data_IF_607974112634
#
_entry.id   IF_607974112634
#
_cell.length_a   1.000
_cell.length_b   1.000
_cell.length_c   1.000
_cell.angle_alpha   90.00
_cell.angle_beta   90.00
_cell.angle_gamma   90.00
#
_symmetry.space_group_name_H-M   'P 1'
#
loop_
_entity.id
_entity.type
_entity.pdbx_description
1 polymer ?
#
# COMPACT_ATOMS: atom_id res chain seq x y z
N UNK A 1 -18.18 28.51 42.96
CA UNK A 1 -19.02 27.19 42.58
C UNK A 1 -19.58 26.55 41.22
N UNK A 2 -18.05 26.40 40.50
CA UNK A 2 -18.79 26.30 39.11
C UNK A 2 -18.86 24.93 38.82
N UNK A 3 -20.01 24.80 37.85
CA UNK A 3 -20.76 23.45 37.17
C UNK A 3 -20.23 23.48 35.77
N UNK A 4 -19.33 22.53 35.65
CA UNK A 4 -18.93 22.00 34.23
C UNK A 4 -19.55 20.77 33.73
N UNK A 5 -20.77 20.99 32.76
CA UNK A 5 -21.61 19.49 32.18
C UNK A 5 -21.08 19.47 30.69
N UNK A 6 -20.10 19.25 30.45
CA UNK A 6 -19.32 18.67 29.41
C UNK A 6 -20.07 17.56 28.78
N UNK A 7 -20.96 17.67 27.41
CA UNK A 7 -21.84 16.56 27.12
C UNK A 7 -21.02 15.73 26.30
N UNK A 8 -20.50 14.64 26.23
CA UNK A 8 -19.58 14.13 24.85
C UNK A 8 -20.57 13.27 24.60
N UNK A 9 -21.04 13.91 23.76
CA UNK A 9 -22.03 13.01 21.72
C UNK A 9 -21.19 12.10 21.73
N UNK A 10 -20.99 10.81 22.26
CA UNK A 10 -20.53 9.26 21.76
C UNK A 10 -21.71 9.05 20.75
N UNK A 11 -21.81 9.54 19.27
CA UNK A 11 -22.68 9.21 18.24
C UNK A 11 -22.60 7.74 18.02
N UNK A 12 -23.04 7.15 18.01
CA UNK A 12 -23.35 5.79 17.92
C UNK A 12 -23.14 5.54 16.53
N UNK A 13 -21.96 5.41 15.94
CA UNK A 13 -21.67 4.77 14.40
C UNK A 13 -22.30 3.77 14.34
N UNK A 14 -23.53 3.84 13.75
CA UNK A 14 -23.58 2.62 12.64
C UNK A 14 -23.04 1.43 11.89
N UNK A 15 -22.45 0.93 12.77
CA UNK A 15 -21.75 -0.59 12.01
C UNK A 15 -23.11 -1.36 11.20
N UNK A 16 -23.46 -0.66 9.92
CA UNK A 16 -24.22 -1.46 8.79
C UNK A 16 -23.82 -2.52 8.32
N UNK A 17 -23.95 -3.40 8.70
CA UNK A 17 -24.03 -5.14 8.24
C UNK A 17 -24.15 -4.93 6.69
N UNK A 18 -23.48 -4.63 5.71
CA UNK A 18 -24.45 -5.05 4.29
C UNK A 18 -23.49 -6.63 4.37
N UNK A 19 -24.69 -7.16 4.29
CA UNK A 19 -24.78 -8.35 3.75
C UNK A 19 -24.87 -8.93 2.27
N UNK A 20 -23.88 -8.43 0.95
CA UNK A 20 -23.75 -8.94 -0.09
C UNK A 20 -24.24 -10.46 -0.33
N UNK A 21 -25.49 -10.89 -0.29
CA UNK A 21 -26.34 -11.97 -0.85
C UNK A 21 -25.95 -12.27 -2.17
N UNK A 22 -24.49 -14.08 -1.92
CA UNK A 22 -24.39 -14.18 -3.21
C UNK A 22 -25.60 -14.41 -4.02
N UNK A 23 -25.89 -14.18 -5.45
CA UNK A 23 -27.24 -14.89 -6.38
C UNK A 23 -25.63 -15.14 -7.29
N UNK A 24 -25.97 -16.78 -6.99
CA UNK A 24 -25.39 -17.69 -7.96
C UNK A 24 -26.31 -17.62 -9.30
N UNK A 25 -26.10 -17.44 -10.49
CA UNK A 25 -27.12 -17.21 -11.44
C UNK A 25 -25.87 -18.28 -11.85
N UNK A 26 -26.36 -19.71 -11.70
CA UNK A 26 -25.69 -20.98 -12.79
C UNK A 26 -27.34 -20.69 -13.95
N UNK A 27 -27.02 -21.33 -14.97
CA UNK A 27 -27.68 -21.20 -16.37
C UNK A 27 -27.64 -19.97 -16.99
N UNK A 28 -26.74 -20.23 -18.59
CA UNK A 28 -27.29 -21.35 -19.63
C UNK A 28 -26.05 -21.59 -20.35
N UNK A 29 -25.30 -22.74 -20.51
CA UNK A 29 -24.90 -23.57 -21.35
C UNK A 29 -26.31 -23.41 -22.53
N UNK A 30 -25.78 -23.18 -23.76
CA UNK A 30 -26.42 -23.91 -25.10
C UNK A 30 -26.21 -23.07 -26.38
N UNK A 31 -24.99 -23.46 -27.06
CA UNK A 31 -25.10 -23.54 -28.16
C UNK A 31 -25.64 -22.45 -29.14
N UNK A 32 -24.23 -22.19 -30.12
CA UNK A 32 -24.41 -22.50 -31.57
C UNK A 32 -23.24 -22.22 -32.28
N UNK A 33 -22.86 -23.06 -33.04
CA UNK A 33 -21.88 -23.52 -33.86
C UNK A 33 -21.55 -22.62 -34.73
N UNK A 34 -21.46 -21.71 -35.13
CA UNK A 34 -20.81 -21.33 -36.67
C UNK A 34 -19.38 -20.53 -37.00
N UNK A 35 -18.71 -22.25 -37.68
CA UNK A 35 -17.19 -22.43 -38.45
C UNK A 35 -17.37 -21.38 -39.01
N UNK A 36 -16.15 -20.89 -39.31
CA UNK A 36 -15.49 -20.52 -41.08
C UNK A 36 -14.38 -19.54 -40.27
N UNK A 37 -13.00 -19.74 -41.38
CA UNK A 37 -12.49 -19.08 -40.51
C UNK A 37 -11.33 -17.52 -41.71
N UNK A 38 -10.36 -17.01 -41.12
CA UNK A 38 -9.46 -16.35 -41.73
C UNK A 38 -8.74 -15.94 -41.15
N UNK A 39 -7.41 -16.28 -41.65
CA UNK A 39 -5.85 -16.67 -40.98
C UNK A 39 -5.78 -15.59 -41.56
N UNK A 40 -4.86 -14.04 -41.23
CA UNK A 40 -3.95 -12.87 -41.40
C UNK A 40 -3.26 -12.52 -40.13
N UNK A 41 -3.29 -13.08 -39.45
CA UNK A 41 -1.03 -13.54 -39.39
C UNK A 41 -0.71 -12.24 -39.55
N UNK A 42 -0.49 -11.58 -38.58
CA UNK A 42 0.57 -10.46 -38.05
C UNK A 42 0.70 -10.64 -36.51
N UNK A 43 1.04 -11.87 -35.62
CA UNK A 43 2.01 -11.90 -34.33
C UNK A 43 3.28 -11.45 -34.51
N UNK A 44 3.15 -10.29 -34.49
CA UNK A 44 4.87 -9.68 -33.57
C UNK A 44 4.69 -10.50 -32.41
N UNK A 45 5.64 -11.41 -32.27
CA UNK A 45 6.12 -11.89 -30.90
C UNK A 45 7.59 -11.24 -30.56
N UNK A 46 7.22 -9.86 -29.98
CA UNK A 46 8.52 -9.28 -29.82
C UNK A 46 9.32 -10.45 -28.78
N UNK A 47 10.39 -10.93 -28.87
CA UNK A 47 10.94 -11.67 -27.74
C UNK A 47 12.11 -10.57 -27.06
N UNK A 48 11.13 -10.63 -26.42
CA UNK A 48 11.61 -9.73 -24.67
C UNK A 48 12.67 -10.90 -24.22
N UNK A 49 14.08 -10.47 -24.75
CA UNK A 49 15.08 -11.35 -24.55
C UNK A 49 15.40 -10.39 -23.20
N UNK A 50 15.46 -11.58 -22.22
CA UNK A 50 15.30 -11.23 -20.58
C UNK A 50 17.27 -11.20 -20.84
N UNK A 51 17.40 -9.98 -20.47
CA UNK A 51 18.88 -9.66 -20.76
C UNK A 51 19.80 -10.30 -19.22
N UNK A 52 20.50 -11.55 -19.43
CA UNK A 52 21.05 -12.05 -18.48
C UNK A 52 21.33 -11.09 -17.42
N UNK A 53 21.04 -11.09 -16.19
CA UNK A 53 21.15 -10.10 -15.24
C UNK A 53 22.42 -10.86 -14.49
N UNK A 54 23.97 -9.68 -14.69
CA UNK A 54 25.19 -9.87 -14.26
C UNK A 54 24.89 -10.45 -12.87
N UNK A 55 25.75 -11.88 -13.05
CA UNK A 55 26.60 -12.29 -11.37
C UNK A 55 26.28 -11.80 -10.27
N UNK A 56 26.03 -12.69 -9.43
CA UNK A 56 26.77 -13.00 -8.51
C UNK A 56 26.97 -11.96 -7.28
N UNK A 57 25.65 -11.49 -6.41
CA UNK A 57 26.13 -11.27 -5.06
C UNK A 57 27.26 -11.87 -4.56
N UNK A 58 28.16 -11.97 -4.31
CA UNK A 58 28.79 -12.81 -3.41
C UNK A 58 28.60 -11.72 -2.22
N UNK A 59 27.82 -12.47 -1.43
CA UNK A 59 27.44 -11.90 0.23
C UNK A 59 28.45 -12.26 0.80
N UNK A 60 29.96 -11.32 0.87
CA UNK A 60 31.07 -11.15 1.90
C UNK A 60 30.25 -11.37 3.49
N UNK A 61 30.82 -12.52 3.90
CA UNK A 61 30.37 -13.16 5.21
C UNK A 61 31.80 -13.17 5.81
N UNK A 62 31.51 -11.71 6.51
CA UNK A 62 32.64 -11.00 7.63
C UNK A 62 33.25 -12.28 8.26
N UNK A 63 34.20 -12.83 8.36
CA UNK A 63 35.05 -13.44 9.15
C UNK A 63 34.65 -13.53 10.37
N UNK A 64 34.21 -14.53 11.36
CA UNK A 64 34.19 -14.15 12.70
C UNK A 64 35.47 -14.30 13.73
N UNK A 65 35.49 -13.03 14.39
CA UNK A 65 36.37 -12.61 15.16
C UNK A 65 37.04 -13.49 16.39
N UNK A 66 37.93 -14.24 16.20
CA UNK A 66 38.95 -14.93 17.21
C UNK A 66 38.41 -14.81 18.75
N UNK A 67 37.92 -15.79 19.18
CA UNK A 67 37.39 -15.82 20.73
C UNK A 67 38.71 -14.69 21.80
N UNK A 68 37.84 -14.22 22.52
CA UNK A 68 38.53 -13.36 23.50
C UNK A 68 38.84 -14.22 25.01
N UNK A 69 40.04 -14.84 23.95
CA UNK A 69 40.24 -15.86 25.60
C UNK A 69 40.96 -14.39 26.78
N UNK A 70 40.12 -14.57 27.81
CA UNK A 70 40.64 -13.74 29.42
C UNK A 70 41.95 -14.97 30.09
N UNK A 71 43.04 -14.74 29.28
CA UNK A 71 44.10 -15.03 30.34
C UNK A 71 44.11 -14.15 31.61
N UNK A 72 44.57 -15.29 32.83
CA UNK A 72 44.45 -14.68 34.22
C UNK A 72 45.47 -13.92 34.41
N UNK A 73 45.29 -13.40 35.54
CA UNK A 73 46.32 -12.44 36.34
C UNK A 73 46.50 -13.13 38.02
N UNK A 74 47.27 -14.07 37.82
CA UNK A 74 47.45 -14.34 39.38
C UNK A 74 48.26 -13.39 40.43
N UNK A 75 47.34 -13.03 41.47
CA UNK A 75 47.64 -12.46 42.85
C UNK A 75 47.81 -13.07 43.94
N UNK A 76 49.05 -14.01 44.37
CA UNK A 76 49.06 -14.54 45.60
C UNK A 76 49.33 -13.66 46.56
N UNK A 77 48.89 -13.39 47.38
CA UNK A 77 49.49 -13.26 49.15
C UNK A 77 48.08 -13.13 49.99
N UNK A 78 47.98 -13.89 50.93
CA UNK A 78 48.43 -14.42 52.29
C UNK A 78 48.06 -13.04 53.17
N UNK A 79 47.02 -13.54 54.07
CA UNK A 79 47.10 -13.05 55.51
C UNK A 79 45.55 -13.01 56.14
N UNK A 80 45.06 -13.88 56.35
CA UNK A 80 44.58 -14.36 57.59
C UNK A 80 44.91 -12.93 58.69
N UNK A 81 43.73 -12.63 59.01
CA UNK A 81 43.34 -12.92 60.52
C UNK A 81 41.90 -11.99 60.60
N UNK A 82 41.00 -11.68 61.17
CA UNK A 82 39.70 -11.79 61.74
C UNK A 82 38.78 -12.56 61.52
N UNK A 83 38.06 -13.73 61.99
CA UNK A 83 36.40 -13.94 62.34
C UNK A 83 36.03 -13.28 62.72
N UNK A 84 34.83 -12.27 62.24
CA UNK A 84 34.19 -11.58 63.14
C UNK A 84 32.98 -11.84 61.84
N UNK A 85 31.63 -12.44 62.24
CA UNK A 85 30.32 -13.08 61.79
C UNK A 85 29.77 -11.70 61.50
N UNK A 86 29.72 -11.12 60.61
CA UNK A 86 28.31 -10.28 60.01
C UNK A 86 27.85 -11.06 58.86
N UNK A 87 26.55 -11.39 59.23
CA UNK A 87 25.94 -12.24 58.68
C UNK A 87 25.49 -11.83 57.05
N UNK A 88 25.76 -11.29 55.91
CA UNK A 88 25.34 -10.70 55.10
C UNK A 88 25.65 -11.74 53.80
N UNK A 89 24.35 -11.96 53.72
CA UNK A 89 23.70 -12.94 52.73
C UNK A 89 24.06 -12.03 51.41
N UNK A 90 25.05 -12.24 50.45
CA UNK A 90 25.22 -11.22 49.30
C UNK A 90 25.72 -12.14 48.50
N UNK A 91 24.60 -11.85 47.32
CA UNK A 91 24.92 -12.39 45.61
C UNK A 91 25.05 -13.53 44.90
N UNK A 92 23.85 -14.12 45.37
CA UNK A 92 24.27 -14.59 43.84
C UNK A 92 22.20 -14.60 43.51
N UNK A 93 21.70 -13.60 42.71
CA UNK A 93 20.53 -12.84 42.81
C UNK A 93 20.49 -13.61 40.98
N UNK A 94 20.03 -14.67 40.70
CA UNK A 94 19.68 -15.57 39.58
C UNK A 94 18.92 -15.17 38.71
N UNK A 95 19.99 -13.99 37.70
CA UNK A 95 18.71 -13.26 37.01
C UNK A 95 18.92 -14.14 35.69
N UNK A 96 17.08 -15.40 35.76
CA UNK A 96 16.76 -15.44 34.62
C UNK A 96 16.67 -14.75 33.67
N UNK A 97 17.61 -14.88 32.64
CA UNK A 97 17.19 -14.13 31.03
C UNK A 97 15.47 -14.12 31.10
N UNK A 98 15.10 -12.57 30.63
CA UNK A 98 13.43 -12.44 30.47
C UNK A 98 13.31 -12.83 29.03
N UNK A 99 11.77 -13.57 28.82
CA UNK A 99 11.54 -13.83 27.68
C UNK A 99 11.54 -12.58 26.31
N UNK A 100 12.39 -12.06 25.89
CA UNK A 100 12.37 -10.89 24.96
C UNK A 100 12.12 -11.05 23.65
N UNK A 101 11.91 -12.52 23.56
CA UNK A 101 11.71 -12.57 22.07
C UNK A 101 10.50 -12.32 21.17
N UNK A 102 9.12 -12.25 22.38
CA UNK A 102 7.69 -12.65 21.06
C UNK A 102 7.75 -10.99 21.55
N UNK A 103 7.89 -10.18 22.29
CA UNK A 103 7.89 -8.68 22.25
C UNK A 103 8.63 -7.43 20.91
N UNK A 104 10.00 -7.91 20.80
CA UNK A 104 11.24 -8.12 19.53
C UNK A 104 10.00 -7.92 18.53
N UNK A 105 9.31 -9.36 18.23
CA UNK A 105 8.59 -9.22 16.97
C UNK A 105 7.59 -8.16 16.63
N UNK A 106 7.13 -8.23 17.54
CA UNK A 106 5.70 -7.42 17.51
C UNK A 106 6.04 -6.42 16.91
N UNK A 107 6.74 -5.56 18.15
CA UNK A 107 7.31 -4.46 17.73
C UNK A 107 8.19 -4.18 16.29
N UNK A 108 8.82 -4.96 15.97
CA UNK A 108 9.31 -5.06 15.09
C UNK A 108 8.35 -5.15 13.71
N UNK A 109 7.17 -5.65 13.64
CA UNK A 109 5.95 -6.08 12.58
C UNK A 109 5.12 -4.54 13.07
N UNK A 110 4.89 -4.26 14.18
CA UNK A 110 4.54 -2.67 14.02
C UNK A 110 5.37 -1.72 13.36
N UNK A 111 6.58 -1.20 13.69
CA UNK A 111 7.84 -0.51 12.95
C UNK A 111 7.12 -1.08 11.40
N UNK A 112 7.66 -2.20 10.84
CA UNK A 112 7.44 -1.89 9.64
C UNK A 112 5.55 -1.90 9.12
N UNK A 113 4.77 -2.23 9.79
CA UNK A 113 3.33 -1.41 9.05
C UNK A 113 3.62 0.20 9.28
N UNK A 114 4.08 0.66 10.34
CA UNK A 114 4.06 2.29 10.19
C UNK A 114 5.23 2.54 9.42
N UNK A 115 5.39 1.73 8.40
CA UNK A 115 6.61 2.82 7.38
C UNK A 115 6.07 2.23 6.05
N UNK A 116 5.65 0.82 5.77
CA UNK A 116 4.85 0.31 4.49
C UNK A 116 3.77 1.15 4.16
N UNK A 117 2.59 1.06 5.33
CA UNK A 117 1.16 1.66 5.33
C UNK A 117 1.58 3.17 4.44
N UNK A 118 2.03 3.97 5.43
CA UNK A 118 2.16 5.88 4.55
C UNK A 118 2.93 5.83 3.43
N UNK A 119 4.06 4.94 2.89
CA UNK A 119 4.67 4.63 1.70
C UNK A 119 3.63 4.38 0.75
N UNK A 120 3.40 3.03 0.69
CA UNK A 120 2.05 2.59 0.29
C UNK A 120 0.76 3.79 -0.43
N UNK A 121 0.13 4.46 0.76
CA UNK A 121 -0.30 5.44 0.49
C UNK A 121 0.40 6.79 0.05
N UNK A 122 1.42 6.70 -0.21
CA UNK A 122 1.95 8.16 -0.55
C UNK A 122 2.24 7.65 -2.38
N UNK A 123 2.86 6.34 -2.54
CA UNK A 123 3.12 5.82 -3.87
C UNK A 123 1.21 5.60 -4.70
N UNK A 124 0.61 5.44 -4.13
CA UNK A 124 -0.95 5.74 -4.24
C UNK A 124 -1.47 7.15 -4.69
N UNK A 125 -0.93 7.75 -3.74
CA UNK A 125 -1.11 9.39 -4.21
C UNK A 125 -0.54 10.26 -5.44
N UNK A 126 0.43 9.38 -5.71
CA UNK A 126 1.68 9.61 -6.31
C UNK A 126 0.94 9.48 -7.98
N UNK A 127 0.36 7.88 -8.03
CA UNK A 127 -0.32 7.75 -9.61
C UNK A 127 -1.80 8.44 -9.12
N UNK A 128 -2.52 9.60 -9.04
CA UNK A 128 -3.28 9.74 -9.30
C UNK A 128 -2.84 10.69 -9.95
N UNK A 129 -3.58 10.94 -11.53
CA UNK A 129 -3.14 11.80 -12.40
C UNK A 129 -3.97 13.15 -12.25
N UNK A 130 -5.26 12.98 -12.07
CA UNK A 130 -6.31 13.72 -11.76
C UNK A 130 -7.51 14.03 -11.36
N UNK A 131 -8.31 14.94 -10.17
CA UNK A 131 -8.90 14.66 -9.09
C UNK A 131 -10.17 15.51 -9.58
N UNK A 132 -11.54 14.88 -10.01
CA UNK A 132 -12.12 16.26 -10.75
C UNK A 132 -13.83 15.81 -10.07
N UNK A 133 -14.37 16.95 -9.47
CA UNK A 133 -15.58 16.92 -8.79
C UNK A 133 -16.51 17.67 -9.84
N UNK A 134 -17.57 16.92 -9.74
CA UNK A 134 -18.97 17.38 -10.89
C UNK A 134 -20.17 17.62 -9.67
N UNK A 135 -20.35 19.31 -9.84
CA UNK A 135 -21.71 19.83 -9.31
C UNK A 135 -22.44 20.57 -9.96
N UNK A 136 -23.60 20.22 -10.40
CA UNK A 136 -24.54 20.82 -11.37
C UNK A 136 -24.27 20.90 -12.50
N UNK A 137 -23.44 19.33 -12.94
CA UNK A 137 -22.71 19.84 -14.23
C UNK A 137 -21.67 20.39 -14.20
N UNK A 138 -21.38 21.16 -13.56
CA UNK A 138 -19.93 21.98 -13.56
C UNK A 138 -18.76 21.23 -12.64
N UNK A 139 -17.47 20.94 -13.66
CA UNK A 139 -16.40 20.94 -13.01
C UNK A 139 -15.68 21.16 -12.65
N UNK A 140 -15.36 21.38 -11.35
CA UNK A 140 -14.11 21.36 -10.67
C UNK A 140 -12.97 20.65 -10.92
N UNK A 141 -11.64 21.36 -10.67
CA UNK A 141 -10.50 20.23 -10.57
C UNK A 141 -9.96 20.56 -9.53
N UNK A 142 -10.02 19.61 -8.41
CA UNK A 142 -9.72 18.86 -6.77
C UNK A 142 -8.09 19.45 -7.28
N UNK A 143 -7.75 18.14 -8.13
CA UNK A 143 -6.31 18.03 -8.10
C UNK A 143 -5.72 17.27 -9.57
N UNK A 144 -4.63 17.74 -9.48
CA UNK A 144 -3.67 17.55 -10.67
C UNK A 144 -3.79 18.64 -11.93
N UNK A 145 -3.27 18.45 -12.99
CA UNK A 145 -3.71 19.75 -14.12
C UNK A 145 -3.69 18.61 -15.50
N UNK A 146 -5.03 18.78 -15.49
CA UNK A 146 -5.91 18.38 -16.81
C UNK A 146 -5.26 18.94 -17.89
N UNK A 147 -5.48 18.62 -19.24
CA UNK A 147 -5.31 19.35 -20.10
C UNK A 147 -6.65 19.85 -20.42
N UNK A 148 -6.62 21.49 -20.70
CA UNK A 148 -8.04 22.13 -21.11
C UNK A 148 -9.12 21.59 -22.05
N UNK A 149 -8.64 20.40 -23.37
CA UNK A 149 -9.06 19.96 -24.43
C UNK A 149 -9.65 18.57 -23.49
N UNK A 150 -9.82 18.37 -22.71
CA UNK A 150 -9.83 17.11 -21.91
C UNK A 150 -11.37 17.87 -20.60
N UNK A 151 -11.11 18.52 -20.34
CA UNK A 151 -11.60 19.06 -19.70
C UNK A 151 -13.41 19.46 -20.27
N UNK A 152 -13.29 19.95 -21.67
CA UNK A 152 -14.19 20.33 -22.75
C UNK A 152 -14.55 18.75 -22.71
N UNK A 153 -14.33 17.86 -23.32
CA UNK A 153 -14.66 16.85 -23.86
C UNK A 153 -15.69 16.11 -22.39
N UNK A 154 -14.87 16.33 -21.47
CA UNK A 154 -15.90 15.34 -20.38
C UNK A 154 -16.77 16.18 -19.77
N UNK A 155 -16.80 17.83 -20.00
CA UNK A 155 -17.91 18.52 -19.66
C UNK A 155 -19.46 18.19 -20.32
N UNK A 156 -19.57 17.89 -21.98
CA UNK A 156 -20.10 17.44 -22.33
C UNK A 156 -20.96 15.81 -21.98
N UNK A 157 -19.83 14.68 -21.71
CA UNK A 157 -20.61 13.63 -20.96
C UNK A 157 -20.86 13.91 -19.62
N UNK A 158 -20.74 15.44 -19.33
CA UNK A 158 -21.00 15.18 -17.54
C UNK A 158 -22.42 15.87 -17.32
N UNK A 159 -22.96 16.11 -18.54
CA UNK A 159 -24.07 17.42 -18.86
C UNK A 159 -24.91 16.71 -18.23
N UNK A 160 -26.06 17.36 -17.30
CA UNK A 160 -27.17 17.04 -16.36
C UNK A 160 -27.03 16.25 -15.38
N UNK A 161 -25.43 16.13 -14.84
CA UNK A 161 -25.46 15.57 -14.07
C UNK A 161 -25.22 16.21 -12.29
N UNK A 162 -26.04 15.71 -11.44
CA UNK A 162 -26.09 16.93 -10.29
C UNK A 162 -24.87 16.92 -9.51
N UNK A 163 -24.37 15.50 -8.95
CA UNK A 163 -23.16 15.65 -8.60
C UNK A 163 -22.46 14.19 -9.03
N UNK A 164 -20.78 14.23 -9.40
CA UNK A 164 -19.96 12.88 -9.58
C UNK A 164 -18.76 13.58 -9.30
N UNK A 165 -17.70 12.64 -8.55
CA UNK A 165 -16.45 12.87 -8.84
C UNK A 165 -15.61 11.59 -9.49
N UNK A 166 -15.03 12.09 -10.40
CA UNK A 166 -13.89 11.24 -11.68
C UNK A 166 -12.71 11.65 -10.55
N UNK A 167 -11.92 9.88 -10.83
CA UNK A 167 -10.58 10.27 -10.22
C UNK A 167 -10.06 9.32 -11.76
N UNK A 168 -9.19 9.75 -12.02
CA UNK A 168 -8.16 9.25 -13.15
C UNK A 168 -6.34 9.03 -12.22
N UNK A 169 -6.46 7.74 -12.73
CA UNK A 169 -5.42 7.39 -12.18
C UNK A 169 -4.21 6.43 -13.32
N UNK A 170 -2.95 6.61 -13.17
CA UNK A 170 -2.29 5.33 -13.86
C UNK A 170 -2.08 4.50 -12.95
N UNK A 171 -2.50 3.25 -13.83
CA UNK A 171 -2.27 2.04 -13.96
C UNK A 171 -2.12 1.03 -14.66
N UNK A 172 -1.37 0.10 -14.24
CA UNK A 172 0.04 -0.67 -15.26
C UNK A 172 0.16 0.25 -17.02
N UNK A 173 0.58 1.59 -16.14
CA UNK A 173 1.20 2.52 -17.31
C UNK A 173 0.17 3.21 -18.20
N UNK A 174 -1.09 2.76 -18.30
CA UNK A 174 -2.22 3.48 -19.12
C UNK A 174 -3.25 4.41 -17.98
N UNK A 175 -3.57 5.33 -18.32
CA UNK A 175 -5.05 5.79 -17.32
C UNK A 175 -6.32 5.85 -17.27
N UNK A 176 -6.65 5.25 -16.05
CA UNK A 176 -7.54 4.69 -15.51
C UNK A 176 -8.94 5.10 -14.77
N UNK A 177 -10.06 5.95 -15.51
CA UNK A 177 -10.96 6.30 -15.23
C UNK A 177 -11.63 6.04 -14.07
N UNK A 178 -11.65 6.19 -12.68
CA UNK A 178 -13.14 6.06 -12.01
C UNK A 178 -14.01 7.04 -11.53
N UNK A 179 -15.34 6.64 -11.75
CA UNK A 179 -16.17 7.22 -10.82
C UNK A 179 -17.32 7.06 -10.09
N UNK A 180 -17.72 8.17 -9.23
CA UNK A 180 -19.16 7.97 -8.62
C UNK A 180 -19.70 8.98 -9.35
N UNK A 181 -21.29 8.58 -8.97
CA UNK A 181 -22.16 9.52 -9.40
C UNK A 181 -22.75 9.77 -11.34
N UNK A 182 -21.63 8.65 -11.89
CA UNK A 182 -22.21 8.86 -13.32
C UNK A 182 -23.36 7.57 -13.53
N UNK A 183 -24.15 7.49 -14.58
CA UNK A 183 -24.69 6.52 -15.06
C UNK A 183 -23.31 5.37 -15.89
N UNK A 184 -23.73 4.07 -16.14
CA UNK A 184 -22.76 3.06 -16.76
C UNK A 184 -22.50 3.97 -18.20
N UNK A 185 -23.02 3.90 -19.05
CA UNK A 185 -23.09 4.65 -20.13
C UNK A 185 -22.09 5.60 -20.59
N UNK A 186 -22.16 6.77 -19.55
CA UNK A 186 -21.66 8.34 -18.79
C UNK A 186 -19.73 7.68 -18.63
N UNK A 187 -19.93 6.88 -17.95
CA UNK A 187 -18.74 6.69 -17.36
C UNK A 187 -18.24 5.89 -18.53
N UNK A 188 -18.72 4.60 -19.41
CA UNK A 188 -17.56 4.66 -20.46
C UNK A 188 -17.74 5.43 -21.94
N UNK A 189 -18.80 6.23 -21.79
CA UNK A 189 -18.21 7.42 -22.50
C UNK A 189 -16.96 8.42 -22.22
N UNK A 190 -17.10 8.61 -20.39
CA UNK A 190 -15.94 9.17 -20.45
C UNK A 190 -14.64 8.51 -19.99
N UNK A 191 -14.95 7.20 -20.45
CA UNK A 191 -13.62 6.44 -20.42
C UNK A 191 -12.79 6.80 -21.35
N UNK A 192 -13.93 6.26 -22.90
CA UNK A 192 -13.34 6.49 -24.02
C UNK A 192 -12.64 8.18 -24.43
N UNK A 193 -13.08 9.03 -23.88
CA UNK A 193 -12.92 10.18 -23.55
C UNK A 193 -10.96 10.25 -23.25
N UNK A 194 -11.43 9.98 -22.15
CA UNK A 194 -9.63 10.24 -21.41
C UNK A 194 -8.78 8.99 -21.79
N UNK A 195 -8.98 7.92 -22.16
CA UNK A 195 -8.19 7.16 -23.46
C UNK A 195 -7.69 7.79 -24.66
N UNK A 196 -8.66 8.44 -24.77
CA UNK A 196 -7.83 8.88 -26.02
C UNK A 196 -6.81 10.07 -25.73
N UNK A 197 -7.13 10.45 -24.75
CA UNK A 197 -5.64 11.87 -24.11
C UNK A 197 -4.25 11.06 -23.67
N UNK A 198 -4.53 9.77 -23.49
CA UNK A 198 -3.26 8.94 -23.46
C UNK A 198 -2.30 8.98 -23.98
N UNK A 199 -2.49 8.60 -24.89
CA UNK A 199 -1.65 8.51 -25.77
C UNK A 199 -0.53 9.78 -26.84
N UNK A 200 -1.17 10.70 -26.33
CA UNK A 200 -1.15 11.71 -26.74
C UNK A 200 0.73 13.07 -26.54
N UNK A 201 0.20 12.33 -25.12
CA UNK A 201 1.64 12.84 -23.60
C UNK A 201 1.98 12.96 -22.50
N UNK A 202 2.62 11.57 -22.60
CA UNK A 202 3.15 10.87 -21.60
C UNK A 202 4.13 10.42 -21.89
N UNK A 203 5.52 10.63 -22.54
CA UNK A 203 6.62 10.75 -23.12
C UNK A 203 7.65 11.92 -23.05
N UNK A 204 8.66 12.02 -21.77
CA UNK A 204 9.52 12.84 -21.81
C UNK A 204 8.99 14.17 -20.97
N UNK A 205 8.55 14.53 -19.83
CA UNK A 205 9.84 15.60 -18.90
C UNK A 205 10.33 15.65 -18.01
#
# INVERSE_FOLDING_TARGET
MAQARGQLGLGDEQLGKCRARGQLGQHLLDDHEASGPELAALARQEDLGHAPAPDAVEQRVGAEGPGQRRVGGRGRGRREHERANACGAATASGQAPAPVASDTLLTLLLLVVVLVVPFVVLLRRANELFVLEVRGGQITVVRGKPPASLLRDLRDVVRGVPAARLVARREQGRPMLRATGLSEAQLQRARNVVGRFAGARIGRG
#
